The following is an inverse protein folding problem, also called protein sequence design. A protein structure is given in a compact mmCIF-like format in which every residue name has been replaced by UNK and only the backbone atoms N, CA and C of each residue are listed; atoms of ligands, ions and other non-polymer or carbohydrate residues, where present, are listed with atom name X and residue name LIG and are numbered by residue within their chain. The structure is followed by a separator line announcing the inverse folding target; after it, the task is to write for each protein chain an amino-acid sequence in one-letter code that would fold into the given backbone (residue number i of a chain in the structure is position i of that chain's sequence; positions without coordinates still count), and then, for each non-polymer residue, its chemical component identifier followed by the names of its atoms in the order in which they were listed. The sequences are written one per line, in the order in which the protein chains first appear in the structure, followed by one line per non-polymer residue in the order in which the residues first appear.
data_IF_834480374031
#
_entry.id   IF_834480374031
#
_cell.length_a   1.000
_cell.length_b   1.000
_cell.length_c   1.000
_cell.angle_alpha   90.00
_cell.angle_beta   90.00
_cell.angle_gamma   90.00
#
_symmetry.space_group_name_H-M   'P 1'
#
loop_
_entity.id
_entity.type
_entity.pdbx_description
1 polymer ?
#
# COMPACT_ATOMS: atom_id res chain seq x y z
N UNK A 1 -12.07 -1.35 8.11
CA UNK A 1 -10.78 -0.39 8.44
C UNK A 1 -9.75 -1.62 9.67
N UNK A 2 -8.84 -2.25 9.02
CA UNK A 2 -8.30 -3.81 9.39
C UNK A 2 -7.07 -2.69 10.29
N UNK A 3 -6.05 -3.43 10.99
CA UNK A 3 -4.92 -2.94 11.56
C UNK A 3 -3.97 -3.87 11.43
N UNK A 4 -3.06 -3.11 10.46
CA UNK A 4 -1.75 -4.55 10.33
C UNK A 4 -0.20 -3.43 10.97
N UNK A 5 -0.62 -3.41 12.03
CA UNK A 5 0.64 -3.13 12.51
C UNK A 5 1.74 -4.05 12.49
N UNK A 6 3.01 -3.73 12.55
CA UNK A 6 3.99 -4.48 12.87
C UNK A 6 4.62 -4.07 14.25
N UNK A 7 4.67 -4.97 15.10
CA UNK A 7 5.63 -4.94 16.60
C UNK A 7 6.90 -5.20 16.21
N UNK A 8 7.74 -4.79 16.97
CA UNK A 8 9.23 -4.90 17.17
C UNK A 8 9.66 -5.91 17.89
N UNK A 9 9.55 -7.40 17.47
CA UNK A 9 10.04 -8.30 18.09
C UNK A 9 10.79 -9.24 17.35
N UNK A 10 12.67 -8.89 17.72
CA UNK A 10 13.48 -10.04 17.23
C UNK A 10 13.54 -11.37 16.86
N UNK A 11 12.42 -12.06 17.44
CA UNK A 11 12.03 -13.29 16.78
C UNK A 11 11.00 -14.07 15.67
N UNK A 12 10.65 -12.47 15.08
CA UNK A 12 9.28 -12.49 14.20
C UNK A 12 10.39 -11.38 13.13
N UNK A 13 10.27 -12.82 12.09
CA UNK A 13 10.93 -12.66 10.46
C UNK A 13 10.71 -11.75 9.31
N UNK A 14 10.84 -11.21 8.51
CA UNK A 14 10.29 -10.48 7.92
C UNK A 14 9.20 -11.31 6.59
N UNK A 15 9.48 -12.31 6.49
CA UNK A 15 8.24 -13.20 5.78
C UNK A 15 7.07 -13.43 6.41
N UNK A 16 6.88 -13.75 7.97
CA UNK A 16 5.92 -13.57 8.97
C UNK A 16 5.41 -12.34 9.20
N UNK A 17 6.30 -11.51 9.14
CA UNK A 17 5.29 -9.67 8.95
C UNK A 17 4.48 -9.81 7.64
N UNK A 18 4.83 -10.37 6.42
CA UNK A 18 4.62 -9.93 5.02
C UNK A 18 3.23 -11.34 5.19
N UNK A 19 3.33 -12.23 5.86
CA UNK A 19 2.15 -13.92 5.76
C UNK A 19 0.71 -13.13 6.68
N UNK A 20 1.45 -12.14 7.80
CA UNK A 20 0.16 -11.53 8.74
C UNK A 20 -0.45 -10.62 8.10
N UNK A 21 0.19 -9.28 7.61
CA UNK A 21 -0.56 -8.35 6.54
C UNK A 21 -1.32 -8.91 5.58
N UNK A 22 -0.89 -9.91 5.04
CA UNK A 22 -1.52 -10.30 3.83
C UNK A 22 -2.70 -11.39 4.19
N UNK A 23 -2.38 -12.06 5.41
CA UNK A 23 -3.93 -13.09 5.99
C UNK A 23 -4.93 -12.00 6.34
N UNK A 24 -4.33 -10.82 6.65
CA UNK A 24 -5.50 -9.60 7.54
C UNK A 24 -5.80 -8.81 6.25
N UNK A 25 -5.21 -8.57 5.01
CA UNK A 25 -5.76 -7.72 4.27
C UNK A 25 -7.20 -8.70 3.12
N UNK A 26 -6.25 -9.99 3.20
CA UNK A 26 -7.27 -11.34 2.30
C UNK A 26 -8.70 -11.54 3.01
N UNK A 27 -8.52 -11.68 4.26
CA UNK A 27 -9.93 -11.56 5.13
C UNK A 27 -10.63 -10.37 4.99
N UNK A 28 -9.85 -9.09 4.90
CA UNK A 28 -10.79 -7.69 4.90
C UNK A 28 -11.85 -7.96 3.55
N UNK A 29 -10.51 -8.13 2.15
CA UNK A 29 -11.14 -8.42 0.80
C UNK A 29 -12.48 -9.36 0.56
N UNK A 30 -12.03 -10.47 1.45
CA UNK A 30 -13.38 -11.37 1.82
C UNK A 30 -14.55 -11.09 1.75
N UNK A 31 -14.99 -10.29 3.37
CA UNK A 31 -15.70 -10.04 3.72
C UNK A 31 -16.31 -8.39 2.60
N UNK A 32 -15.73 -7.59 2.59
CA UNK A 32 -15.65 -6.51 1.49
C UNK A 32 -16.67 -6.62 -0.12
N UNK A 33 -16.29 -8.75 -0.30
CA UNK A 33 -17.32 -8.64 -1.38
C UNK A 33 -18.46 -9.50 -1.09
N UNK A 34 -18.81 -9.42 0.03
CA UNK A 34 -19.82 -10.02 0.51
C UNK A 34 -21.05 -8.73 0.45
N UNK A 35 -20.74 -7.49 -0.17
CA UNK A 35 -21.45 -5.84 -0.07
C UNK A 35 -21.22 -5.40 -1.55
N UNK A 36 -22.75 -5.56 -2.11
CA UNK A 36 -22.86 -4.54 -3.34
C UNK A 36 -22.96 -3.55 -2.93
N UNK A 37 -22.30 -2.21 -3.55
CA UNK A 37 -21.22 -2.54 -3.64
C UNK A 37 -20.19 -2.80 -3.06
N UNK A 38 -18.83 -3.47 -3.42
CA UNK A 38 -18.09 -4.03 -2.29
C UNK A 38 -17.41 -2.70 -1.06
N UNK A 39 -16.90 -2.87 -0.71
CA UNK A 39 -16.55 -1.75 0.64
C UNK A 39 -15.17 -1.34 0.66
N UNK A 40 -15.14 -0.65 0.65
CA UNK A 40 -13.74 0.36 0.43
C UNK A 40 -12.84 -0.44 2.13
N UNK A 41 -11.87 -0.83 1.73
CA UNK A 41 -10.81 -1.20 2.66
C UNK A 41 -9.71 -0.12 3.18
N UNK A 42 -9.62 0.44 3.83
CA UNK A 42 -8.56 1.48 4.63
C UNK A 42 -7.84 0.64 5.15
N UNK A 43 -6.65 0.46 5.50
CA UNK A 43 -5.60 -0.64 6.37
C UNK A 43 -4.87 0.63 7.53
N UNK A 44 -5.21 0.33 8.80
CA UNK A 44 -4.53 1.24 9.45
C UNK A 44 -3.15 0.64 10.08
N UNK A 45 -1.80 1.56 9.39
CA UNK A 45 -0.79 1.26 9.74
C UNK A 45 -0.15 2.04 10.81
N UNK A 46 1.17 1.71 11.28
CA UNK A 46 1.97 2.30 11.94
C UNK A 46 3.38 2.54 11.06
N UNK A 47 3.79 4.08 11.47
CA UNK A 47 5.57 3.61 10.91
C UNK A 47 6.74 4.13 11.55
N UNK A 48 6.39 3.22 13.32
CA UNK A 48 7.22 3.21 14.10
C UNK A 48 6.86 1.85 14.94
N UNK A 49 8.01 0.99 15.12
CA UNK A 49 7.49 -0.27 15.61
C UNK A 49 6.78 -0.20 17.54
N UNK A 50 7.14 0.72 18.74
CA UNK A 50 6.91 1.10 19.43
C UNK A 50 7.06 2.56 20.12
N UNK A 51 6.02 3.27 19.50
CA UNK A 51 5.89 4.80 20.18
C UNK A 51 5.52 4.75 21.58
N UNK A 52 5.29 3.77 22.12
CA UNK A 52 4.77 3.43 23.72
C UNK A 52 6.30 3.99 24.31
N UNK A 53 6.98 2.98 23.77
CA UNK A 53 8.81 2.85 24.53
C UNK A 53 9.74 3.48 23.48
N UNK A 54 9.84 4.05 22.85
CA UNK A 54 10.89 4.09 21.88
C UNK A 54 10.28 5.54 21.28
N UNK A 55 11.76 6.25 21.04
CA UNK A 55 11.30 8.00 20.85
C UNK A 55 12.02 7.98 19.62
N UNK A 56 12.29 7.26 18.82
CA UNK A 56 13.47 7.29 17.00
C UNK A 56 13.20 5.79 16.76
N UNK A 57 12.41 5.12 16.73
CA UNK A 57 12.62 3.52 16.01
C UNK A 57 11.28 3.38 15.17
N UNK A 58 11.66 3.67 14.20
CA UNK A 58 10.59 4.04 12.65
C UNK A 58 11.08 2.48 11.68
N UNK A 59 10.50 2.51 11.10
CA UNK A 59 9.73 1.33 10.19
C UNK A 59 11.13 1.31 8.95
N UNK A 60 11.55 0.67 8.92
CA UNK A 60 12.66 0.42 7.73
C UNK A 60 12.30 0.57 6.52
N UNK A 61 12.83 0.43 5.25
CA UNK A 61 11.90 0.80 4.34
C UNK A 61 11.83 -0.90 3.50
N UNK A 62 11.98 -1.74 3.56
CA UNK A 62 11.33 -2.81 3.66
C UNK A 62 10.43 -3.59 4.06
N UNK A 63 10.07 -2.54 5.66
CA UNK A 63 8.38 -2.74 5.82
C UNK A 63 7.86 -1.50 5.71
N UNK A 64 8.22 -0.56 5.73
CA UNK A 64 7.46 0.40 4.37
C UNK A 64 7.29 -0.33 3.15
N UNK A 65 7.91 -0.99 2.73
CA UNK A 65 7.83 -1.83 1.07
C UNK A 65 6.46 -2.77 1.31
N UNK A 66 6.47 -3.59 2.48
CA UNK A 66 5.68 -4.64 2.75
C UNK A 66 4.40 -3.60 3.01
N UNK A 67 4.13 -2.60 4.05
CA UNK A 67 3.09 -1.88 4.42
C UNK A 67 2.72 -1.20 2.68
N UNK A 68 3.60 -1.15 1.98
CA UNK A 68 2.92 -0.37 0.55
C UNK A 68 2.56 -1.22 -0.52
N UNK A 69 3.04 -2.31 -0.85
CA UNK A 69 2.82 -4.12 -1.92
C UNK A 69 1.46 -4.18 -1.16
N UNK A 70 1.48 -4.66 -0.08
CA UNK A 70 0.01 -4.90 0.57
C UNK A 70 -1.18 -4.22 0.13
N UNK A 71 -0.56 -2.89 -0.10
CA UNK A 71 -1.68 -2.00 -0.36
C UNK A 71 -2.22 -2.36 -1.94
N UNK A 72 -1.65 -3.07 -2.76
CA UNK A 72 -1.75 -3.13 -4.38
C UNK A 72 -3.65 -3.68 -4.12
N UNK A 73 -4.39 -4.20 -3.08
CA UNK A 73 -5.42 -4.25 -3.55
C UNK A 73 -6.75 -3.47 -2.46
N UNK A 74 -6.05 -2.58 -2.42
CA UNK A 74 -7.08 -2.01 -0.44
C UNK A 74 -7.01 -0.41 -1.58
N UNK A 75 -8.03 0.26 -1.06
CA UNK A 75 -8.70 1.55 -1.27
C UNK A 75 -7.84 2.75 -0.68
N UNK A 76 -6.95 2.43 0.68
CA UNK A 76 -6.43 3.21 0.98
C UNK A 76 -5.16 2.76 2.51
N UNK A 77 -4.53 3.54 2.74
CA UNK A 77 -3.49 3.71 4.21
C UNK A 77 -3.86 4.78 5.09
N UNK A 78 -4.06 4.29 6.34
CA UNK A 78 -4.08 5.45 7.47
C UNK A 78 -2.96 5.41 8.65
N UNK A 79 -2.14 6.30 8.11
CA UNK A 79 -0.57 6.54 9.56
C UNK A 79 -1.08 6.92 10.86
N UNK A 80 -1.14 5.76 11.57
CA UNK A 80 -1.14 6.24 12.97
C UNK A 80 -0.29 6.10 13.92
N UNK A 81 -0.05 7.04 14.50
CA UNK A 81 0.71 6.61 16.14
C UNK A 81 0.20 7.32 17.26
N UNK A 82 1.13 6.89 18.33
CA UNK A 82 0.50 7.48 19.19
C UNK A 82 0.42 8.75 20.04
N UNK A 83 0.30 9.28 20.67
CA UNK A 83 0.36 10.34 21.44
C UNK A 83 1.45 10.42 22.29
N UNK A 84 1.87 9.12 23.19
CA UNK A 84 2.97 9.08 24.15
C UNK A 84 3.98 9.82 24.06
N UNK A 85 5.03 10.66 24.57
CA UNK A 85 6.08 11.09 24.25
C UNK A 85 6.03 12.17 22.78
N UNK A 86 5.48 12.76 22.67
CA UNK A 86 4.99 13.46 21.16
C UNK A 86 5.55 14.64 21.02
N UNK A 87 5.70 15.04 22.42
CA UNK A 87 6.65 16.62 22.46
C UNK A 87 8.47 16.29 22.17
N UNK A 88 8.75 14.69 22.25
CA UNK A 88 10.01 13.97 22.36
C UNK A 88 10.60 13.49 21.21
N UNK A 89 9.57 13.51 20.41
CA UNK A 89 9.34 12.17 18.94
C UNK A 89 9.06 13.09 17.98
N UNK A 90 8.73 14.40 17.83
CA UNK A 90 8.23 15.37 17.04
C UNK A 90 9.35 15.63 15.97
N UNK A 91 10.85 16.19 16.29
CA UNK A 91 11.99 16.14 15.49
C UNK A 91 12.04 15.33 14.81
N UNK A 92 12.22 13.57 15.31
CA UNK A 92 12.25 12.49 14.58
C UNK A 92 11.37 12.05 13.83
N UNK A 93 10.02 12.05 13.58
CA UNK A 93 8.50 11.87 12.81
C UNK A 93 8.83 12.93 11.67
N UNK A 94 9.70 14.16 12.23
CA UNK A 94 9.65 14.94 11.49
C UNK A 94 10.69 14.50 10.19
N UNK A 95 11.68 14.33 10.51
CA UNK A 95 13.07 13.82 9.72
C UNK A 95 12.34 12.57 8.90
N UNK A 96 11.47 11.81 9.72
CA UNK A 96 11.05 10.56 8.73
C UNK A 96 10.03 10.90 7.72
N UNK A 97 9.38 11.78 7.73
CA UNK A 97 8.21 12.06 6.80
C UNK A 97 8.91 12.93 5.86
N UNK A 98 10.06 14.04 6.02
CA UNK A 98 10.74 14.83 5.53
C UNK A 98 11.78 14.13 4.65
N UNK A 99 11.96 12.73 5.32
CA UNK A 99 12.98 11.81 4.60
C UNK A 99 12.54 10.55 4.06
N UNK A 100 12.99 9.66 4.36
CA UNK A 100 12.84 8.33 3.45
C UNK A 100 10.85 8.08 3.48
N UNK A 101 10.47 8.04 4.25
CA UNK A 101 9.09 7.54 4.83
C UNK A 101 8.10 8.43 3.56
N UNK A 102 7.95 9.76 3.77
CA UNK A 102 6.96 10.65 3.29
C UNK A 102 7.87 10.38 1.22
N UNK A 103 9.45 10.27 1.10
CA UNK A 103 9.95 10.14 -0.01
C UNK A 103 9.43 8.83 -0.54
N UNK A 104 9.07 7.52 -0.02
CA UNK A 104 8.29 6.25 -0.73
C UNK A 104 6.43 6.57 -0.71
N UNK A 105 6.43 7.61 0.33
CA UNK A 105 4.70 7.48 0.04
C UNK A 105 4.81 8.46 -1.01
N UNK A 106 5.44 9.21 -1.26
CA UNK A 106 5.07 10.34 -2.77
C UNK A 106 5.25 9.27 -3.43
N UNK A 107 6.50 8.75 -4.08
CA UNK A 107 6.17 7.72 -5.13
C UNK A 107 5.54 6.73 -5.50
N UNK A 108 5.42 6.25 -4.43
CA UNK A 108 4.11 5.04 -4.18
C UNK A 108 2.47 5.98 -4.47
N UNK A 109 2.43 7.01 -4.45
CA UNK A 109 0.89 7.84 -4.47
C UNK A 109 1.27 8.52 -6.15
N UNK A 110 2.39 8.79 -6.35
CA UNK A 110 2.26 9.65 -7.76
C UNK A 110 2.32 8.35 -8.84
N UNK A 111 2.79 7.21 -8.79
CA UNK A 111 3.03 5.80 -9.31
C UNK A 111 1.49 5.05 -9.72
N UNK A 112 0.99 5.36 -8.54
CA UNK A 112 -0.20 5.04 -8.63
C UNK A 112 -1.45 5.56 -9.54
N UNK A 113 -0.99 7.36 -9.48
CA UNK A 113 -2.04 8.56 -9.85
C UNK A 113 -1.67 7.98 -11.75
N UNK A 114 -0.66 7.67 -12.02
CA UNK A 114 0.09 7.56 -13.13
C UNK A 114 -0.37 6.45 -13.85
N UNK A 115 -0.18 5.13 -13.08
CA UNK A 115 -0.29 3.83 -13.72
C UNK A 115 -2.12 3.98 -13.90
N UNK A 116 -2.93 4.30 -12.87
CA UNK A 116 -4.49 4.72 -13.14
C UNK A 116 -4.69 5.23 -14.56
N UNK A 117 -4.11 6.58 -15.02
CA UNK A 117 -4.31 7.49 -15.80
C UNK A 117 -3.47 6.58 -17.44
N UNK A 118 -2.67 5.92 -17.08
CA UNK A 118 -1.95 5.74 -18.21
C UNK A 118 -1.92 3.90 -18.77
N UNK A 119 -2.73 2.93 -17.80
CA UNK A 119 -2.87 1.58 -17.92
C UNK A 119 -4.53 1.27 -17.79
N UNK A 120 -5.09 2.12 -16.84
CA UNK A 120 -6.30 1.67 -16.40
C UNK A 120 -7.58 2.88 -16.49
N UNK A 121 -6.95 3.62 -18.31
CA UNK A 121 -8.20 5.03 -18.47
C UNK A 121 -8.91 5.65 -17.26
N UNK A 122 -8.04 6.05 -16.66
CA UNK A 122 -9.06 6.77 -15.32
C UNK A 122 -9.71 6.17 -14.76
N UNK A 123 -10.48 5.16 -14.93
CA UNK A 123 -11.65 4.26 -14.65
C UNK A 123 -11.45 2.61 -13.81
N UNK A 124 -10.25 2.78 -13.51
CA UNK A 124 -9.55 1.55 -12.54
C UNK A 124 -8.29 1.69 -11.54
N UNK A 125 -8.03 0.73 -11.10
CA UNK A 125 -6.88 0.63 -10.15
C UNK A 125 -6.11 -0.09 -10.26
N UNK A 126 -4.23 0.30 -10.55
CA UNK A 126 -3.59 -0.33 -10.82
C UNK A 126 -3.46 -1.50 -9.62
N UNK A 127 -3.36 -2.91 -9.60
CA UNK A 127 -3.06 -3.92 -8.63
C UNK A 127 -1.68 -4.81 -9.27
N UNK A 128 -0.94 -5.25 -8.43
CA UNK A 128 -0.22 -6.64 -8.36
C UNK A 128 -0.64 -8.03 -8.59
N UNK A 129 -0.31 -8.45 -9.10
CA UNK A 129 -0.98 -9.90 -9.15
C UNK A 129 -0.26 -10.75 -7.83
N UNK A 130 1.39 -10.11 -8.06
CA UNK A 130 2.02 -11.28 -7.29
C UNK A 130 2.60 -10.13 -6.00
N UNK A 131 3.22 -11.08 -4.65
CA UNK A 131 3.45 -10.43 -3.84
C UNK A 131 4.58 -11.22 -3.80
N UNK A 132 5.48 -10.23 -4.56
CA UNK A 132 7.02 -10.09 -4.27
C UNK A 132 7.74 -9.02 -3.61
N UNK A 133 8.16 -8.99 -2.25
CA UNK A 133 8.44 -7.74 -1.18
C UNK A 133 9.76 -8.00 -1.99
N UNK A 134 10.54 -8.01 -2.92
CA UNK A 134 11.83 -7.61 -3.18
C UNK A 134 12.11 -6.22 -2.81
N UNK A 135 13.10 -6.42 -1.90
CA UNK A 135 13.43 -4.85 -1.46
C UNK A 135 13.53 -3.61 -2.17
N UNK A 136 13.67 -3.84 -3.43
CA UNK A 136 13.45 -2.53 -4.52
C UNK A 136 11.92 -2.56 -4.55
N UNK A 137 10.96 -1.29 -4.51
CA UNK A 137 9.24 -1.25 -4.79
C UNK A 137 9.72 -0.99 -6.50
N UNK A 138 8.69 -2.19 -6.41
CA UNK A 138 8.90 -2.42 -8.15
C UNK A 138 7.91 -1.50 -8.24
N UNK A 139 8.38 -0.22 -9.13
CA UNK A 139 7.00 0.83 -9.79
C UNK A 139 7.78 0.63 -11.64
N UNK A 140 7.05 -0.64 -11.63
CA UNK A 140 6.88 -0.77 -13.55
C UNK A 140 5.65 -0.37 -13.90
N UNK A 141 4.79 -0.42 -14.35
CA UNK A 141 3.12 -0.35 -14.66
C UNK A 141 3.28 -1.72 -15.57
N UNK A 142 4.07 -2.48 -16.31
CA UNK A 142 3.81 -3.89 -16.99
C UNK A 142 3.47 -4.54 -15.81
N UNK A 143 3.65 -5.05 -15.12
CA UNK A 143 3.28 -6.09 -13.90
C UNK A 143 2.09 -5.84 -13.48
N UNK A 144 1.58 -4.93 -13.46
CA UNK A 144 0.74 -4.55 -12.53
C UNK A 144 -0.62 -4.97 -13.52
N UNK A 145 -2.03 -4.98 -12.77
CA UNK A 145 -3.16 -5.47 -13.95
C UNK A 145 -4.35 -4.04 -13.60
N UNK A 146 -5.40 -3.94 -14.26
CA UNK A 146 -6.34 -3.28 -13.81
C UNK A 146 -7.49 -3.69 -13.07
N UNK A 147 -7.89 -3.23 -11.63
CA UNK A 147 -9.47 -3.26 -11.37
C UNK A 147 -10.35 -2.21 -11.61
N UNK A 148 -11.54 -2.50 -11.81
CA UNK A 148 -12.24 -1.34 -12.61
C UNK A 148 -12.58 -0.38 -11.16
N UNK A 149 -13.07 0.38 -11.35
CA UNK A 149 -14.08 0.93 -10.44
C UNK A 149 -15.46 0.89 -10.83
N UNK A 150 -16.52 0.47 -9.87
CA UNK A 150 -17.67 0.20 -9.61
C UNK A 150 -18.52 1.11 -10.68
N UNK A 151 -19.19 0.16 -11.81
CA UNK A 151 -20.05 0.85 -12.96
C UNK A 151 -19.39 0.71 -13.97
N UNK A 152 -17.70 0.31 -14.04
CA UNK A 152 -17.47 0.18 -15.11
C UNK A 152 -16.82 -1.44 -15.33
N UNK A 153 -17.66 -2.28 -16.91
CA UNK A 153 -17.01 -3.60 -17.16
C UNK A 153 -15.63 -3.71 -17.59
N UNK A 154 -14.95 -2.87 -17.92
CA UNK A 154 -13.27 -2.29 -18.94
C UNK A 154 -12.71 -1.62 -18.35
N UNK A 155 -12.06 -1.39 -18.46
CA UNK A 155 -10.93 -0.06 -17.58
C UNK A 155 -9.94 -0.20 -17.98
N UNK A 156 -9.36 -1.56 -18.39
CA UNK A 156 -7.85 -1.22 -19.25
C UNK A 156 -7.94 -0.82 -20.51
N UNK A 157 -7.08 0.06 -21.26
CA UNK A 157 -6.88 0.63 -22.13
C UNK A 157 -6.60 -0.67 -23.10
N UNK A 158 -7.90 -1.24 -24.09
CA UNK A 158 -7.90 -1.59 -25.22
C UNK A 158 -6.86 -1.07 -26.13
N UNK A 159 -5.47 -1.32 -26.20
CA UNK A 159 -5.21 -1.30 -27.73
C UNK A 159 -5.76 -1.21 -28.55
N UNK A 160 -6.35 -0.67 -29.01
CA UNK A 160 -7.66 -1.19 -30.63
C UNK A 160 -6.09 -0.76 -31.35
N UNK A 161 -5.80 -2.31 -31.40
CA UNK A 161 -4.83 -2.56 -32.56
C UNK A 161 -5.08 -1.42 -33.63
N UNK A 162 -3.85 -0.71 -33.86
CA UNK A 162 -4.02 0.33 -35.44
C UNK A 162 -4.90 -0.09 -36.20
N UNK A 163 -5.94 0.15 -36.61
CA UNK A 163 -6.45 -0.43 -38.13
C UNK A 163 -5.71 -0.15 -39.30
N UNK A 164 -4.99 -1.32 -39.55
CA UNK A 164 -3.99 -2.06 -40.89
C UNK A 164 -4.88 -1.27 -42.09
N UNK A 165 -4.64 0.09 -42.58
CA UNK A 165 -5.19 0.37 -44.14
C UNK A 165 -5.06 -0.93 -44.98
N UNK A 166 -5.98 -1.12 -45.26
CA UNK A 166 -6.39 -2.22 -46.97
C UNK A 166 -5.26 -2.12 -47.34
#
# INVERSE_FOLDING_TARGET
YPSIYLNFDTAITSEDRVHYVHAVLREAQRISKNYDPPLSIYAYTKFEYDPLKKINDFYNKRLMCLSSELIWGIDGIILWSSSANMTKRCDYIKQQMEGEIGKLIKETVDFHKNCRVNKCGSNGRCILPRTTCDTRVHFDERDYTCKCDPGYESCAFTVVAAAQPK
#
